data_IF_133449501389
#
_entry.id   IF_133449501389
#
_cell.length_a   1.000
_cell.length_b   1.000
_cell.length_c   1.000
_cell.angle_alpha   90.00
_cell.angle_beta   90.00
_cell.angle_gamma   90.00
#
_symmetry.space_group_name_H-M   'P 1'
#
loop_
_entity.id
_entity.type
_entity.pdbx_description
1 polymer ?
#
# COMPACT_ATOMS: atom_id res chain seq x y z
N UNK A 1 -8.64 -20.03 -16.79
CA UNK A 1 -8.00 -18.46 -15.97
C UNK A 1 -7.74 -18.80 -14.52
N UNK A 2 -6.30 -17.97 -14.66
CA UNK A 2 -5.48 -18.09 -13.17
C UNK A 2 -6.29 -16.89 -12.65
N UNK A 3 -6.51 -17.48 -11.31
CA UNK A 3 -7.36 -16.42 -10.37
C UNK A 3 -6.06 -16.16 -9.34
N UNK A 4 -6.38 -15.11 -9.05
CA UNK A 4 -4.95 -15.28 -8.03
C UNK A 4 -5.74 -15.06 -6.48
N UNK A 5 -6.91 -16.13 -6.46
CA UNK A 5 -7.36 -16.48 -5.31
C UNK A 5 -6.91 -17.49 -4.17
N UNK A 6 -5.25 -17.95 -4.82
CA UNK A 6 -4.90 -18.59 -4.07
C UNK A 6 -4.20 -18.09 -3.02
N UNK A 7 -4.45 -19.03 -1.10
CA UNK A 7 -3.59 -18.90 -0.60
C UNK A 7 -2.22 -18.26 -0.46
N UNK A 8 -1.59 -17.35 -0.26
CA UNK A 8 -0.51 -16.78 -0.42
C UNK A 8 1.23 -17.70 0.34
N UNK A 9 1.84 -18.18 -0.85
CA UNK A 9 2.95 -18.84 -0.68
C UNK A 9 4.27 -18.80 0.08
N UNK A 10 4.58 -17.24 -0.60
CA UNK A 10 5.57 -16.49 -0.38
C UNK A 10 5.53 -15.28 -0.07
N UNK A 11 6.24 -14.57 1.38
CA UNK A 11 6.78 -13.30 1.78
C UNK A 11 8.13 -13.05 0.98
N UNK A 12 7.19 -11.90 0.72
CA UNK A 12 8.64 -10.59 0.05
C UNK A 12 9.24 -9.51 1.24
N UNK A 13 9.86 -9.15 1.24
CA UNK A 13 10.60 -7.58 1.43
C UNK A 13 11.19 -6.88 0.75
N UNK A 14 11.25 -5.47 0.50
CA UNK A 14 11.33 -4.45 -0.20
C UNK A 14 13.25 -4.20 0.18
N UNK A 15 13.96 -4.47 -0.62
CA UNK A 15 15.28 -4.30 -0.10
C UNK A 15 15.79 -3.00 0.02
N UNK A 16 16.57 -2.99 0.66
CA UNK A 16 17.57 -1.48 1.56
C UNK A 16 18.27 -1.44 0.49
N UNK A 17 18.32 0.49 0.61
CA UNK A 17 19.40 0.91 -0.54
C UNK A 17 18.86 1.74 -1.83
N UNK A 18 17.47 1.27 -1.96
CA UNK A 18 16.75 2.59 -3.11
C UNK A 18 16.41 3.51 -3.32
N UNK A 19 16.65 4.40 -4.21
CA UNK A 19 16.29 5.91 -3.54
C UNK A 19 15.08 5.82 -3.51
N UNK A 20 14.16 6.67 -3.01
CA UNK A 20 13.16 7.17 -2.95
C UNK A 20 11.96 6.95 -4.03
N UNK A 21 12.59 7.60 -5.32
CA UNK A 21 12.07 7.61 -6.28
C UNK A 21 11.73 5.51 -7.03
N UNK A 22 12.72 4.86 -6.81
CA UNK A 22 12.22 3.78 -6.60
C UNK A 22 11.73 3.37 -6.07
N UNK A 23 11.38 2.82 -4.80
CA UNK A 23 11.17 2.88 -3.42
C UNK A 23 9.30 3.55 -3.86
N UNK A 24 8.69 4.50 -4.48
CA UNK A 24 7.63 5.17 -5.04
C UNK A 24 6.79 4.26 -5.88
N UNK A 25 8.22 3.58 -6.89
CA UNK A 25 7.62 2.99 -7.94
C UNK A 25 7.64 1.36 -7.70
N UNK A 26 8.26 0.76 -6.71
CA UNK A 26 8.55 -0.46 -5.92
C UNK A 26 7.05 -0.59 -5.17
N UNK A 27 6.22 0.14 -4.66
CA UNK A 27 5.09 0.54 -3.42
C UNK A 27 4.04 0.19 -4.98
N UNK A 28 4.19 1.30 -6.12
CA UNK A 28 2.99 1.08 -7.06
C UNK A 28 3.11 -0.29 -7.43
N UNK A 29 4.19 -0.87 -8.23
CA UNK A 29 4.14 -2.65 -8.80
C UNK A 29 3.53 -3.09 -7.72
N UNK A 30 3.72 -3.51 -5.86
CA UNK A 30 3.05 -4.16 -5.11
C UNK A 30 1.85 -3.83 -5.41
N UNK A 31 0.95 -2.54 -4.81
CA UNK A 31 0.05 -2.76 -5.17
C UNK A 31 -1.12 -2.36 -6.32
N UNK A 32 -0.89 -2.65 -7.28
CA UNK A 32 -1.59 -2.82 -8.31
C UNK A 32 -1.23 -4.38 -8.54
N UNK A 33 -0.56 -5.38 -8.39
CA UNK A 33 -0.63 -6.25 -8.40
C UNK A 33 -1.38 -7.28 -7.70
N UNK A 34 -1.81 -6.07 -6.14
CA UNK A 34 -2.46 -6.88 -4.94
C UNK A 34 -3.95 -5.98 -4.98
N UNK A 35 -4.42 -5.37 -5.61
CA UNK A 35 -5.40 -4.16 -5.59
C UNK A 35 -6.46 -5.27 -5.70
N UNK A 36 -7.13 -5.96 -6.13
CA UNK A 36 -8.09 -6.82 -6.60
C UNK A 36 -8.07 -8.09 -5.46
N UNK A 37 -7.24 -7.99 -4.54
CA UNK A 37 -7.03 -9.37 -3.76
C UNK A 37 -7.22 -8.95 -2.47
N UNK A 38 -7.05 -7.45 -2.02
CA UNK A 38 -7.83 -6.92 -1.14
C UNK A 38 -9.17 -6.91 -0.35
N UNK A 39 -9.55 -7.19 0.82
CA UNK A 39 -10.78 -6.74 1.26
C UNK A 39 -10.66 -5.28 1.78
N UNK A 40 -10.09 -5.19 2.38
CA UNK A 40 -9.59 -3.92 3.79
C UNK A 40 -8.21 -3.46 3.43
N UNK A 41 -8.39 -2.17 3.48
CA UNK A 41 -6.88 -1.93 3.54
C UNK A 41 -7.38 -0.38 4.42
N UNK A 42 -6.11 -0.16 5.43
CA UNK A 42 -6.29 0.61 6.25
C UNK A 42 -4.77 1.76 5.74
N UNK A 43 -4.61 3.17 6.35
CA UNK A 43 -4.12 4.31 6.19
C UNK A 43 -3.99 5.12 7.07
N UNK A 44 -3.01 5.10 7.96
CA UNK A 44 -2.80 6.44 8.45
C UNK A 44 -1.94 7.47 7.75
N UNK A 45 -2.88 8.65 8.03
CA UNK A 45 -2.26 10.02 6.97
C UNK A 45 -1.96 11.24 8.08
N UNK A 46 -1.15 11.04 8.83
CA UNK A 46 -0.97 11.79 10.00
C UNK A 46 0.03 12.77 9.55
N UNK A 47 -0.32 13.77 10.46
CA UNK A 47 0.35 15.53 9.85
C UNK A 47 1.65 15.80 11.01
N UNK A 48 2.10 14.42 11.65
CA UNK A 48 3.32 15.03 12.44
C UNK A 48 4.44 14.97 11.97
N UNK A 49 4.22 14.84 10.50
CA UNK A 49 5.39 14.95 9.52
C UNK A 49 5.36 15.93 8.63
N UNK A 50 6.20 16.52 8.20
CA UNK A 50 5.52 17.18 6.41
C UNK A 50 5.92 16.21 5.65
N UNK A 51 4.69 16.20 4.86
CA UNK A 51 4.82 15.45 3.70
C UNK A 51 5.30 15.86 2.54
N UNK A 52 5.71 15.20 1.22
CA UNK A 52 6.36 16.28 0.20
C UNK A 52 5.14 16.84 -0.76
N UNK A 53 6.08 17.94 -1.57
CA UNK A 53 4.79 19.21 -1.64
C UNK A 53 4.07 18.28 -3.15
N UNK A 54 4.37 17.09 -3.69
CA UNK A 54 3.43 16.53 -5.23
C UNK A 54 2.63 15.89 -4.14
N UNK A 55 2.78 15.47 -2.92
CA UNK A 55 1.73 14.35 -2.46
C UNK A 55 0.59 15.12 -1.49
N UNK A 56 1.15 16.71 -1.14
CA UNK A 56 -0.07 17.08 -0.04
C UNK A 56 -1.01 16.80 -0.90
N UNK A 57 -1.39 17.66 -1.93
CA UNK A 57 -3.21 17.05 -2.49
C UNK A 57 -4.06 15.92 -1.91
N UNK A 58 -2.86 14.92 -2.48
CA UNK A 58 -3.29 13.48 -1.90
C UNK A 58 -3.69 13.28 -0.07
N UNK A 59 -3.24 13.98 0.47
CA UNK A 59 -2.49 13.90 1.86
C UNK A 59 -3.67 14.72 2.25
N UNK A 60 -4.15 15.99 1.63
CA UNK A 60 -5.58 16.42 2.08
C UNK A 60 -6.54 15.73 2.00
N UNK A 61 -7.06 14.92 0.53
CA UNK A 61 -8.04 14.05 0.25
C UNK A 61 -8.05 13.53 1.14
N UNK A 62 -7.00 12.24 1.54
CA UNK A 62 -7.36 11.25 2.71
C UNK A 62 -7.58 11.81 3.70
N UNK A 63 -7.23 12.94 4.27
CA UNK A 63 -7.69 13.49 5.78
C UNK A 63 -9.52 14.08 5.39
N UNK A 64 -9.49 14.32 4.37
CA UNK A 64 -10.87 14.67 4.31
C UNK A 64 -12.03 13.42 4.29
N UNK A 65 -11.34 12.36 3.51
CA UNK A 65 -11.98 10.86 3.65
C UNK A 65 -11.79 10.24 4.86
N UNK A 66 -11.32 11.05 5.87
CA UNK A 66 -11.09 10.00 7.01
C UNK A 66 -12.06 10.85 8.12
N UNK A 67 -12.06 12.55 7.51
CA UNK A 67 -12.94 13.01 8.41
C UNK A 67 -14.75 12.20 8.02
N UNK A 68 -14.64 12.49 6.88
CA UNK A 68 -16.33 11.75 6.00
C UNK A 68 -15.99 10.12 6.94
N UNK A 69 -15.74 9.25 6.46
CA UNK A 69 -15.59 8.10 7.39
C UNK A 69 -15.99 8.82 9.10
N UNK A 70 -15.50 9.33 9.57
CA UNK A 70 -15.48 9.28 11.00
C UNK A 70 -16.50 10.12 11.84
N UNK A 71 -17.36 11.10 10.36
CA UNK A 71 -19.22 10.93 10.74
C UNK A 71 -19.86 10.26 10.46
N UNK A 72 -19.56 9.65 9.40
CA UNK A 72 -20.56 7.70 9.11
C UNK A 72 -20.92 7.61 9.98
N UNK A 73 -19.54 7.05 10.73
CA UNK A 73 -19.56 5.60 11.59
C UNK A 73 -20.12 6.38 13.14
N UNK A 74 -20.48 7.34 13.11
CA UNK A 74 -20.79 8.21 14.19
C UNK A 74 -20.14 8.35 15.30
N UNK A 75 -18.65 7.66 15.76
CA UNK A 75 -17.67 7.86 16.32
C UNK A 75 -17.18 8.84 16.50
N UNK A 76 -16.55 9.19 17.80
CA UNK A 76 -15.70 10.03 17.94
C UNK A 76 -14.07 9.47 17.60
N UNK A 77 -13.90 9.81 16.65
CA UNK A 77 -12.06 9.21 16.45
C UNK A 77 -11.50 10.61 17.09
N UNK A 78 -10.48 9.90 17.82
CA UNK A 78 -9.47 11.08 18.55
C UNK A 78 -8.56 11.50 17.23
N UNK A 79 -8.02 10.75 16.26
CA UNK A 79 -7.66 11.50 14.94
C UNK A 79 -8.14 10.89 14.03
N UNK A 80 -8.70 12.12 13.16
CA UNK A 80 -9.53 11.23 11.18
C UNK A 80 -8.16 10.65 10.73
N UNK A 81 -6.90 11.21 10.81
CA UNK A 81 -5.81 11.01 10.29
C UNK A 81 -5.43 9.56 10.44
N UNK A 82 -6.03 8.41 11.20
CA UNK A 82 -5.64 7.20 11.95
C UNK A 82 -6.60 6.61 10.90
N UNK A 83 -5.93 5.65 10.58
CA UNK A 83 -7.01 3.92 10.20
C UNK A 83 -8.13 4.51 9.23
N UNK A 84 -7.83 5.38 8.12
CA UNK A 84 -8.90 5.66 6.94
C UNK A 84 -8.65 4.30 6.20
N UNK A 85 -10.05 3.88 5.88
CA UNK A 85 -10.29 3.01 5.40
C UNK A 85 -10.26 3.03 3.47
N UNK A 86 -9.48 2.27 2.74
CA UNK A 86 -9.29 2.57 1.30
C UNK A 86 -10.14 1.42 0.07
N UNK A 87 -10.99 1.99 -0.32
CA UNK A 87 -11.39 0.86 -1.32
C UNK A 87 -10.51 0.81 -2.03
N UNK A 88 -10.33 -0.55 -2.62
CA UNK A 88 -9.72 -0.71 -3.62
C UNK A 88 -10.03 -0.78 -4.95
N UNK A 89 -11.24 -1.26 -4.84
CA UNK A 89 -12.61 -0.88 -6.26
C UNK A 89 -12.73 0.65 -6.76
N UNK A 90 -12.46 1.63 -5.96
CA UNK A 90 -12.85 3.41 -6.18
C UNK A 90 -11.61 3.55 -6.70
N UNK A 91 -11.04 3.91 -8.00
CA UNK A 91 -10.09 4.20 -8.71
C UNK A 91 -9.54 5.15 -8.18
N UNK A 92 -10.18 6.36 -7.27
CA UNK A 92 -9.77 7.82 -6.76
C UNK A 92 -9.14 7.33 -5.15
N UNK A 93 -9.70 5.74 -4.60
CA UNK A 93 -9.77 6.10 -3.11
C UNK A 93 -7.70 4.71 -3.22
N UNK A 94 -8.13 4.15 -4.33
CA UNK A 94 -6.87 3.35 -4.81
C UNK A 94 -5.45 4.58 -4.93
N UNK A 95 -6.06 5.64 -6.00
CA UNK A 95 -5.11 6.86 -6.35
C UNK A 95 -4.17 7.22 -4.80
N UNK A 96 -4.95 7.33 -3.97
CA UNK A 96 -4.69 8.06 -2.75
C UNK A 96 -3.75 7.14 -2.29
N UNK A 97 -4.07 6.09 -2.05
CA UNK A 97 -3.13 4.94 -1.28
C UNK A 97 -1.74 4.71 -2.05
N UNK A 98 -1.63 4.75 -3.55
CA UNK A 98 -0.27 4.85 -4.22
C UNK A 98 0.13 5.95 -3.99
N UNK A 99 -0.03 6.95 -3.62
CA UNK A 99 0.66 8.09 -3.29
C UNK A 99 0.61 8.50 -1.88
N UNK A 100 0.57 7.82 -1.31
CA UNK A 100 1.01 8.24 0.09
C UNK A 100 1.49 7.00 0.69
N UNK A 101 1.36 5.42 0.16
CA UNK A 101 2.29 4.29 0.57
C UNK A 101 3.34 4.54 1.30
N UNK A 102 4.13 5.25 0.27
CA UNK A 102 5.56 5.39 -0.07
C UNK A 102 6.20 6.34 1.20
N UNK A 103 4.93 7.06 2.01
CA UNK A 103 5.44 8.05 2.64
C UNK A 103 4.50 7.77 4.06
N UNK A 104 4.07 6.87 3.91
CA UNK A 104 3.03 7.09 5.36
C UNK A 104 4.44 6.11 6.55
N UNK A 105 3.59 6.28 7.85
CA UNK A 105 3.73 5.39 8.83
C UNK A 105 3.40 4.25 9.17
N UNK A 106 2.00 4.09 8.07
CA UNK A 106 1.84 2.87 8.54
C UNK A 106 0.54 3.13 7.49
N UNK A 107 0.40 1.58 6.43
CA UNK A 107 -1.10 1.03 5.40
C UNK A 107 -1.03 -0.42 5.47
N UNK A 108 -1.57 -0.74 5.28
CA UNK A 108 -2.02 -2.14 5.54
C UNK A 108 -2.80 -2.76 5.26
N UNK A 109 -2.93 -4.09 4.49
CA UNK A 109 -3.82 -5.11 3.55
C UNK A 109 -4.16 -6.16 4.05
N UNK A 110 -5.42 -6.30 3.91
CA UNK A 110 -5.77 -8.03 4.47
C UNK A 110 -6.34 -8.40 3.45
N UNK A 111 -6.90 -9.81 2.88
CA UNK A 111 -7.65 -10.68 2.75
C UNK A 111 -8.02 -11.48 3.80
N UNK A 112 -9.78 -11.27 3.97
CA UNK A 112 -10.13 -11.77 4.98
C UNK A 112 -9.77 -11.35 6.43
N UNK A 113 -9.25 -12.36 6.97
CA UNK A 113 -8.47 -12.02 8.40
C UNK A 113 -6.92 -12.01 8.09
N UNK A 114 -6.32 -12.10 7.14
CA UNK A 114 -4.85 -12.29 6.52
C UNK A 114 -4.43 -11.32 6.01
N UNK A 115 -3.16 -10.96 6.94
CA UNK A 115 -2.45 -9.59 6.27
C UNK A 115 -1.78 -9.80 4.92
N UNK A 116 -1.94 -9.12 3.98
CA UNK A 116 -1.60 -9.17 2.58
C UNK A 116 -0.02 -8.60 2.41
N UNK A 117 -0.21 -7.07 3.19
CA UNK A 117 0.77 -6.04 3.05
C UNK A 117 0.93 -5.35 4.19
N UNK A 118 2.32 -5.07 4.36
CA UNK A 118 2.24 -3.64 5.48
C UNK A 118 3.40 -3.07 4.87
N UNK A 119 3.10 -1.62 4.90
CA UNK A 119 3.88 -0.69 4.46
C UNK A 119 4.16 0.45 5.53
N UNK A 120 5.48 0.55 6.32
CA UNK A 120 5.85 1.40 7.36
C UNK A 120 7.12 2.06 7.07
N UNK A 121 7.06 2.79 8.46
CA UNK A 121 8.75 3.62 8.23
C UNK A 121 8.66 4.55 7.25
N UNK A 122 7.89 5.19 6.46
CA UNK A 122 7.92 6.35 5.10
C UNK A 122 8.26 5.79 4.12
N UNK A 123 7.95 4.44 3.97
CA UNK A 123 8.13 3.52 2.73
C UNK A 123 9.16 2.74 2.89
N UNK A 124 10.20 2.82 3.86
CA UNK A 124 11.14 2.02 3.93
C UNK A 124 11.00 0.48 4.69
N UNK A 125 9.83 0.49 5.08
CA UNK A 125 9.41 -1.19 4.84
C UNK A 125 8.23 -1.60 4.63
N UNK A 126 8.31 -2.46 3.55
CA UNK A 126 7.02 -3.00 2.70
C UNK A 126 7.32 -4.35 2.91
N UNK A 127 6.11 -4.79 3.08
CA UNK A 127 6.18 -6.33 3.01
C UNK A 127 4.88 -6.68 2.54
N UNK A 128 5.39 -8.13 1.44
CA UNK A 128 3.99 -8.86 1.10
C UNK A 128 4.02 -10.23 0.76
N UNK A 129 2.68 -10.42 1.16
CA UNK A 129 2.87 -11.87 1.01
C UNK A 129 1.85 -12.31 -0.22
N UNK A 130 2.23 -12.78 -1.07
CA UNK A 130 2.13 -13.50 -2.74
C UNK A 130 1.79 -14.80 -2.25
N UNK A 131 1.04 -14.85 -3.79
CA UNK A 131 1.09 -16.79 -4.62
C UNK A 131 1.85 -16.06 -5.41
N UNK A 132 2.86 -17.51 -5.92
CA UNK A 132 3.71 -17.95 -6.99
C UNK A 132 3.20 -17.25 -8.12
N UNK A 133 1.92 -17.11 -8.77
CA UNK A 133 1.77 -16.34 -9.82
C UNK A 133 1.43 -14.91 -9.27
N UNK A 134 1.08 -14.32 -8.45
CA UNK A 134 1.53 -12.72 -8.11
C UNK A 134 3.07 -12.22 -8.06
N UNK A 135 3.43 -13.23 -8.22
CA UNK A 135 5.19 -12.76 -7.42
C UNK A 135 5.88 -12.91 -9.02
N UNK A 136 5.18 -13.61 -10.29
CA UNK A 136 5.38 -13.78 -11.31
C UNK A 136 4.98 -12.15 -12.48
N UNK A 137 3.67 -11.40 -11.71
CA UNK A 137 3.76 -10.36 -12.46
C UNK A 137 4.28 -9.40 -11.56
N UNK A 138 4.41 -9.50 -10.29
CA UNK A 138 5.76 -8.47 -10.08
C UNK A 138 6.63 -8.17 -10.25
N UNK A 139 7.22 -9.30 -10.87
CA UNK A 139 9.05 -9.31 -11.70
C UNK A 139 8.42 -9.04 -12.82
N UNK A 140 7.60 -8.46 -13.39
CA UNK A 140 6.99 -8.00 -14.80
C UNK A 140 6.76 -6.52 -14.65
N UNK A 141 6.21 -5.76 -13.57
CA UNK A 141 5.65 -4.88 -13.28
C UNK A 141 7.21 -3.98 -13.14
N UNK A 142 7.99 -4.91 -12.08
CA UNK A 142 9.67 -4.29 -11.67
C UNK A 142 10.34 -3.83 -12.98
N UNK A 143 10.19 -4.99 -13.87
CA UNK A 143 10.82 -4.85 -15.22
C UNK A 143 10.46 -3.55 -15.65
N UNK A 144 9.05 -3.71 -15.94
CA UNK A 144 8.53 -2.11 -16.67
C UNK A 144 8.85 -0.83 -16.39
N UNK A 145 8.59 -0.40 -14.84
CA UNK A 145 9.16 0.04 -14.35
C UNK A 145 10.94 0.32 -14.39
N UNK A 146 11.67 -0.15 -15.20
CA UNK A 146 12.81 -0.14 -15.14
C UNK A 146 13.55 -0.71 -13.59
N UNK A 147 13.02 -1.08 -12.87
CA UNK A 147 13.34 -1.68 -11.45
C UNK A 147 14.03 -2.91 -11.68
N UNK A 148 15.29 -3.47 -10.59
CA UNK A 148 15.61 -4.81 -10.65
C UNK A 148 14.71 -5.90 -10.47
N UNK A 149 14.65 -7.30 -10.63
CA UNK A 149 13.75 -8.60 -10.25
C UNK A 149 14.16 -8.21 -8.70
N UNK A 150 15.27 -8.49 -8.18
CA UNK A 150 16.11 -8.29 -6.76
C UNK A 150 15.21 -7.01 -5.97
N UNK A 151 14.51 -6.07 -6.52
CA UNK A 151 13.72 -5.24 -5.32
C UNK A 151 13.17 -5.92 -4.39
N UNK A 152 12.42 -6.65 -4.31
CA UNK A 152 12.24 -7.68 -3.26
C UNK A 152 13.28 -9.01 -3.00
N UNK A 153 13.35 -9.21 -2.10
CA UNK A 153 13.74 -10.37 -1.36
C UNK A 153 11.98 -11.29 -0.65
N UNK A 154 12.97 -12.48 -1.56
CA UNK A 154 12.03 -13.70 -0.62
C UNK A 154 12.52 -14.18 0.72
N UNK A 155 11.62 -14.06 2.16
CA UNK A 155 11.86 -14.49 3.37
C UNK A 155 11.73 -15.80 3.42
N UNK A 156 11.19 -16.80 2.83
CA UNK A 156 11.54 -17.71 2.87
C UNK A 156 10.24 -18.72 1.80
#
# INVERSE_FOLDING_TARGET
MITDDGLPERELVLQDGLDLANVSRAHRAALEVLRYNLDTVRLDALSDRPWPDTVVPAHRRALALGRAQAREAGRHRSDPATGITIDTGDDSQFALLLALAPHTTGAEGWRAERLIFSACDSGTSLWLAVTAHQHERLQGRLRAYCLPETAFSVLS
#
